data_IF_224430792476
#
_entry.id   IF_224430792476
#
_cell.length_a   1.000
_cell.length_b   1.000
_cell.length_c   1.000
_cell.angle_alpha   90.00
_cell.angle_beta   90.00
_cell.angle_gamma   90.00
#
_symmetry.space_group_name_H-M   'P 1'
#
loop_
_entity.id
_entity.type
_entity.pdbx_description
1 polymer ?
#
# COMPACT_ATOMS: atom_id res chain seq x y z
N UNK A 1 -23.10 -20.53 0.50
CA UNK A 1 -21.45 -20.22 0.17
C UNK A 1 -21.08 -19.68 1.68
N UNK A 2 -19.99 -20.94 2.18
CA UNK A 2 -19.29 -19.98 3.35
C UNK A 2 -18.58 -18.87 3.13
N UNK A 3 -18.82 -18.29 4.32
CA UNK A 3 -17.73 -16.93 4.56
C UNK A 3 -16.11 -16.97 4.23
N UNK A 4 -16.14 -17.24 3.24
CA UNK A 4 -14.14 -17.55 2.87
C UNK A 4 -13.30 -16.26 3.31
N UNK A 5 -13.08 -16.01 5.00
CA UNK A 5 -11.93 -15.38 5.61
C UNK A 5 -12.06 -14.06 5.80
N UNK A 6 -12.60 -13.34 5.99
CA UNK A 6 -12.68 -11.99 7.07
C UNK A 6 -12.26 -11.87 8.02
N UNK A 7 -12.20 -13.25 8.62
CA UNK A 7 -12.04 -13.41 10.22
C UNK A 7 -10.10 -13.92 10.18
N UNK A 8 -10.03 -14.64 9.10
CA UNK A 8 -8.83 -14.66 9.14
C UNK A 8 -7.72 -13.96 8.46
N UNK A 9 -8.10 -13.11 8.13
CA UNK A 9 -7.54 -12.06 7.14
C UNK A 9 -7.61 -11.11 8.21
N UNK A 10 -8.42 -10.87 8.55
CA UNK A 10 -8.50 -9.93 10.66
C UNK A 10 -6.96 -10.35 11.73
N UNK A 11 -7.39 -11.72 11.55
CA UNK A 11 -6.21 -12.32 12.34
C UNK A 11 -4.60 -12.19 11.98
N UNK A 12 -4.72 -12.46 10.27
CA UNK A 12 -3.16 -12.40 10.29
C UNK A 12 -3.05 -10.91 10.19
N UNK A 13 -3.70 -10.33 9.26
CA UNK A 13 -3.31 -8.55 9.18
C UNK A 13 -3.92 -7.66 10.22
N UNK A 14 -5.33 -7.65 10.88
CA UNK A 14 -5.67 -7.19 11.62
C UNK A 14 -6.81 -5.97 11.08
N UNK A 15 -6.82 -6.03 10.05
CA UNK A 15 -7.84 -5.11 8.53
C UNK A 15 -8.51 -6.25 7.82
N UNK A 16 -9.60 -6.15 7.40
CA UNK A 16 -10.52 -6.74 6.54
C UNK A 16 -10.05 -5.44 5.17
N UNK A 17 -9.38 -4.87 5.00
CA UNK A 17 -9.01 -3.82 4.20
C UNK A 17 -8.22 -4.77 3.04
N UNK A 18 -8.75 -4.62 2.02
CA UNK A 18 -8.22 -5.73 0.71
C UNK A 18 -6.96 -4.55 0.17
N UNK A 19 -6.86 -3.11 0.73
CA UNK A 19 -5.58 -1.86 0.19
C UNK A 19 -4.40 -2.30 1.24
N UNK A 20 -4.56 -2.51 2.31
CA UNK A 20 -3.77 -2.44 3.96
C UNK A 20 -3.35 -4.32 3.93
N UNK A 21 -3.99 -4.73 3.39
CA UNK A 21 -3.64 -6.14 3.25
C UNK A 21 -2.64 -6.52 2.43
N UNK A 22 -2.62 -5.63 0.45
CA UNK A 22 -2.46 -5.81 -0.30
C UNK A 22 -0.53 -4.94 0.36
N UNK A 23 -0.48 -3.56 0.61
CA UNK A 23 0.14 -3.63 1.49
C UNK A 23 1.14 -3.99 2.33
N UNK A 24 0.64 -4.68 3.36
CA UNK A 24 1.23 -5.69 4.04
C UNK A 24 2.25 -6.84 3.33
N UNK A 25 1.03 -7.75 2.44
CA UNK A 25 2.10 -8.53 1.38
C UNK A 25 3.21 -8.08 1.04
N UNK A 26 3.20 -6.18 0.26
CA UNK A 26 4.16 -5.86 -0.13
C UNK A 26 5.06 -5.68 0.21
N UNK A 27 5.65 -5.66 1.81
CA UNK A 27 6.13 -5.03 3.00
C UNK A 27 6.20 -4.03 3.86
N UNK A 28 4.83 -3.74 3.69
CA UNK A 28 4.53 -2.52 4.69
C UNK A 28 4.12 -3.39 6.20
N UNK A 29 4.32 -2.39 7.02
CA UNK A 29 3.77 -2.49 8.11
C UNK A 29 2.35 -2.41 8.53
N UNK A 30 1.76 -2.70 9.70
CA UNK A 30 0.22 -2.55 9.80
C UNK A 30 0.07 -0.80 10.03
N UNK A 31 0.94 -0.29 10.68
CA UNK A 31 1.14 0.78 11.09
C UNK A 31 1.28 1.87 9.54
N UNK A 32 2.21 1.42 9.00
CA UNK A 32 2.41 2.14 7.45
C UNK A 32 1.30 1.73 6.75
N UNK A 33 0.66 1.39 6.57
CA UNK A 33 -0.47 0.44 5.84
C UNK A 33 -1.56 1.26 5.96
N UNK A 34 -1.78 1.46 7.42
CA UNK A 34 -2.82 2.66 7.54
C UNK A 34 -2.57 3.90 7.38
N UNK A 35 -2.09 4.28 7.76
CA UNK A 35 -1.13 5.74 7.05
C UNK A 35 -1.48 5.68 5.62
N UNK A 36 -1.16 5.21 5.23
CA UNK A 36 -1.45 4.84 3.49
C UNK A 36 -2.40 5.34 2.68
N UNK A 37 -3.14 3.98 3.69
CA UNK A 37 -5.00 4.23 3.06
C UNK A 37 -5.46 5.41 3.47
N UNK A 38 -4.99 6.16 4.67
CA UNK A 38 -5.79 7.47 5.27
C UNK A 38 -5.46 8.41 3.98
N UNK A 39 -4.49 8.26 3.17
CA UNK A 39 -3.87 8.88 2.83
C UNK A 39 -3.72 8.27 0.91
N UNK A 40 -4.95 7.24 0.65
CA UNK A 40 -4.86 6.89 -0.39
C UNK A 40 -5.15 7.87 -1.68
N UNK A 41 -5.69 8.63 -1.78
CA UNK A 41 -6.67 9.99 -2.47
C UNK A 41 -5.36 10.11 -3.92
N UNK A 42 -3.71 10.49 -2.69
CA UNK A 42 -2.56 11.51 -2.85
C UNK A 42 -1.79 9.91 -3.57
N UNK A 43 -1.59 9.00 -2.34
CA UNK A 43 -0.21 7.60 -2.55
C UNK A 43 -0.95 6.41 -3.25
N UNK A 44 -1.83 6.12 -3.56
CA UNK A 44 -2.34 5.16 -4.35
C UNK A 44 -3.47 5.51 -5.62
N UNK A 45 -2.55 4.80 -7.00
CA UNK A 45 -3.16 5.31 -8.09
C UNK A 45 -3.89 3.69 -8.50
N UNK A 46 -4.90 3.74 -9.56
CA UNK A 46 -5.44 3.08 -9.61
C UNK A 46 -6.46 2.06 -8.78
N UNK A 47 -7.32 1.31 -9.51
CA UNK A 47 -8.73 0.82 -8.35
C UNK A 47 -8.24 -0.55 -7.90
N UNK A 48 -9.21 -0.69 -7.36
CA UNK A 48 -9.35 -2.37 -6.52
C UNK A 48 -8.35 -3.60 -7.43
N UNK A 49 -7.54 -4.22 -7.24
CA UNK A 49 -6.60 -4.99 -8.27
C UNK A 49 -5.71 -4.38 -9.08
N UNK A 50 -5.84 -3.46 -9.41
CA UNK A 50 -4.89 -3.01 -9.95
C UNK A 50 -4.35 -1.76 -9.57
N UNK A 51 -3.60 -2.03 -7.91
CA UNK A 51 -2.98 -0.37 -6.88
C UNK A 51 -1.76 -0.43 -7.82
N UNK A 52 -1.44 0.66 -7.81
CA UNK A 52 -0.19 1.14 -7.93
C UNK A 52 0.37 2.19 -7.12
N UNK A 53 1.46 1.80 -5.97
CA UNK A 53 1.81 3.11 -5.24
C UNK A 53 2.32 4.07 -6.04
N UNK A 54 1.97 5.49 -5.67
CA UNK A 54 1.93 7.03 -6.44
C UNK A 54 3.60 7.46 -5.92
N UNK A 55 4.51 7.83 -7.15
CA UNK A 55 6.02 8.45 -6.45
C UNK A 55 6.07 9.27 -5.20
N UNK A 56 4.88 10.23 -4.77
CA UNK A 56 4.80 10.68 -3.61
C UNK A 56 4.89 10.23 -2.63
N UNK A 57 4.74 9.11 -2.22
CA UNK A 57 4.62 8.37 -1.18
C UNK A 57 6.64 8.22 -0.81
N UNK A 58 7.23 8.66 -1.81
CA UNK A 58 8.52 8.84 -0.87
C UNK A 58 9.14 10.88 -0.19
N UNK A 59 7.96 11.56 -0.33
CA UNK A 59 7.77 12.80 0.28
C UNK A 59 7.10 13.11 1.38
N UNK A 60 6.14 11.54 2.34
CA UNK A 60 5.15 12.08 3.16
C UNK A 60 5.89 12.14 4.64
N UNK A 61 5.80 12.57 5.54
CA UNK A 61 6.27 13.10 6.91
C UNK A 61 6.59 11.74 7.56
N UNK A 62 5.95 10.77 7.44
CA UNK A 62 5.98 10.00 8.26
C UNK A 62 7.39 8.84 7.86
N UNK A 63 8.03 8.66 9.00
CA UNK A 63 9.60 7.90 8.77
C UNK A 63 9.46 6.80 8.24
N UNK A 64 8.78 6.00 9.31
CA UNK A 64 8.61 4.58 8.95
C UNK A 64 8.12 4.23 7.72
N UNK A 65 7.53 5.13 7.20
CA UNK A 65 6.64 4.91 5.44
C UNK A 65 7.30 5.30 4.74
N UNK A 66 8.32 6.55 5.37
CA UNK A 66 9.56 6.52 3.94
C UNK A 66 10.44 5.24 3.93
N UNK A 67 11.05 4.94 5.40
CA UNK A 67 11.95 3.44 5.53
C UNK A 67 11.60 2.37 4.89
N UNK A 68 10.42 2.16 5.06
CA UNK A 68 9.69 0.90 4.37
C UNK A 68 9.74 0.94 2.89
N UNK A 69 9.14 2.50 2.38
CA UNK A 69 8.88 2.67 1.06
C UNK A 69 10.40 2.68 0.04
N UNK A 70 11.55 2.37 0.67
CA UNK A 70 12.79 2.30 0.28
C UNK A 70 12.89 0.78 0.42
N UNK A 71 12.82 -0.06 1.02
CA UNK A 71 12.91 -1.07 1.01
C UNK A 71 12.21 -2.00 0.16
N UNK A 72 11.04 -1.45 -0.17
CA UNK A 72 9.75 -2.07 -0.91
C UNK A 72 10.16 -1.59 -2.26
N UNK A 73 10.60 -0.29 -2.59
CA UNK A 73 10.74 -0.10 -4.01
C UNK A 73 12.31 -1.21 -4.21
N UNK A 74 13.04 -1.15 -3.02
CA UNK A 74 14.52 -1.87 -3.65
C UNK A 74 14.16 -3.66 -3.64
N UNK A 75 13.08 -4.20 -3.49
CA UNK A 75 12.53 -5.49 -3.14
C UNK A 75 11.62 -6.16 -4.34
N UNK A 76 10.66 -5.16 -4.47
CA UNK A 76 9.27 -5.13 -5.42
C UNK A 76 9.15 -3.54 -5.77
N UNK A 77 9.70 -3.06 -6.93
CA UNK A 77 10.07 -2.12 -7.59
C UNK A 77 8.82 -2.35 -8.49
N UNK A 78 8.26 -3.59 -8.87
CA UNK A 78 6.96 -3.78 -9.85
C UNK A 78 5.58 -2.86 -9.49
N UNK A 79 5.46 -2.93 -7.62
CA UNK A 79 4.32 -1.94 -7.63
C UNK A 79 4.05 -0.49 -7.57
N UNK A 80 4.90 0.22 -7.84
CA UNK A 80 5.07 1.65 -7.90
C UNK A 80 4.01 1.87 -9.57
N UNK A 81 3.96 3.07 -9.49
CA UNK A 81 3.56 3.59 -10.66
C UNK A 81 4.96 4.07 -11.07
N UNK A 82 5.01 3.40 -12.66
CA UNK A 82 5.81 3.95 -13.97
C UNK A 82 5.26 5.57 -13.78
N UNK A 83 6.27 6.55 -13.38
CA UNK A 83 5.88 7.93 -13.15
C UNK A 83 6.24 8.55 -14.73
N UNK A 84 4.50 8.89 -15.65
CA UNK A 84 4.89 9.65 -16.82
C UNK A 84 4.56 11.15 -16.06
N UNK A 85 5.90 11.51 -15.54
CA UNK A 85 6.03 13.09 -15.09
C UNK A 85 5.53 14.56 -15.40
N UNK A 86 4.42 13.88 -16.88
CA UNK A 86 3.39 14.56 -17.33
C UNK A 86 2.31 13.94 -17.83
N UNK A 87 0.74 14.47 -17.30
CA UNK A 87 -0.17 14.62 -18.22
C UNK A 87 -1.28 15.61 -17.08
N UNK A 88 -1.25 16.71 -17.26
CA UNK A 88 -1.86 17.82 -17.09
C UNK A 88 -2.42 18.21 -15.45
#
# INVERSE_FOLDING_TARGET
>A
MLPQNDWYRFMEYGTDSDLRIWLQQNGYSRESSEYIEANKNVLIAGNSGEWRLSRQIQFVEDVDVKKETQEVMTNVPGIFSRGNLNEY
#
